data_IF_773764446765
#
_entry.id   IF_773764446765
#
_cell.length_a   1.000
_cell.length_b   1.000
_cell.length_c   1.000
_cell.angle_alpha   90.00
_cell.angle_beta   90.00
_cell.angle_gamma   90.00
#
_symmetry.space_group_name_H-M   'P 1'
#
loop_
_entity.id
_entity.type
_entity.pdbx_description
1 polymer ?
#
# COMPACT_ATOMS: atom_id res chain seq x y z
N UNK A 1 -16.49 29.59 3.09
CA UNK A 1 -14.59 29.03 3.30
C UNK A 1 -14.44 28.05 3.80
N UNK A 2 -15.04 27.57 4.76
CA UNK A 2 -14.92 26.55 5.79
C UNK A 2 -14.81 25.34 5.77
N UNK A 3 -15.95 24.48 4.71
CA UNK A 3 -16.46 23.48 4.25
C UNK A 3 -14.83 22.42 3.60
N UNK A 4 -14.06 23.20 2.71
CA UNK A 4 -12.78 23.18 2.13
C UNK A 4 -11.99 22.42 2.88
N UNK A 5 -11.74 23.01 3.84
CA UNK A 5 -10.53 23.16 4.83
C UNK A 5 -10.96 21.74 5.89
N UNK A 6 -12.42 21.40 6.28
CA UNK A 6 -12.70 20.39 6.96
C UNK A 6 -12.84 19.26 5.99
N UNK A 7 -13.24 19.00 5.18
CA UNK A 7 -12.67 18.17 4.41
C UNK A 7 -11.52 17.51 3.92
N UNK A 8 -10.29 18.19 3.79
CA UNK A 8 -9.04 18.56 3.82
C UNK A 8 -8.40 17.12 4.84
N UNK A 9 -8.93 18.09 6.03
CA UNK A 9 -8.40 17.50 7.31
C UNK A 9 -9.27 16.30 7.68
N UNK A 10 -10.27 16.27 7.33
CA UNK A 10 -10.99 14.64 7.16
C UNK A 10 -9.91 13.73 6.66
N UNK A 11 -9.70 14.05 5.22
CA UNK A 11 -9.24 13.04 4.35
C UNK A 11 -7.42 13.13 4.67
N UNK A 12 -6.83 13.96 5.09
CA UNK A 12 -5.38 14.12 5.91
C UNK A 12 -5.30 12.82 7.22
N UNK A 13 -6.41 12.92 8.18
CA UNK A 13 -6.53 12.61 9.42
C UNK A 13 -7.02 10.84 9.12
N UNK A 14 -7.94 10.63 7.76
CA UNK A 14 -7.75 9.40 7.68
C UNK A 14 -7.30 8.44 7.04
N UNK A 15 -5.82 9.04 6.08
CA UNK A 15 -4.40 8.79 5.88
C UNK A 15 -3.68 8.71 7.33
N UNK A 16 -3.61 9.76 8.01
CA UNK A 16 -2.48 9.64 8.90
C UNK A 16 -3.38 8.85 10.49
N UNK A 17 -4.74 8.65 10.18
CA UNK A 17 -5.19 7.87 11.63
C UNK A 17 -5.19 6.46 11.41
N UNK A 18 -4.69 5.92 9.96
CA UNK A 18 -4.03 4.99 9.63
C UNK A 18 -2.82 4.53 10.59
N UNK A 19 -3.15 3.99 12.24
CA UNK A 19 -2.39 3.80 13.21
C UNK A 19 -2.56 2.52 12.74
N UNK A 20 -1.17 2.23 13.54
CA UNK A 20 -0.63 0.33 12.45
C UNK A 20 -0.95 -0.25 13.98
N UNK A 21 -2.00 -0.27 14.22
CA UNK A 21 -3.17 -0.95 15.40
C UNK A 21 -4.24 -1.64 14.51
N UNK A 22 -3.96 -2.65 13.76
CA UNK A 22 -4.50 -3.48 13.08
C UNK A 22 -5.36 -4.41 14.72
N UNK A 23 -5.91 -3.89 14.77
CA UNK A 23 -6.51 -5.04 16.28
C UNK A 23 -6.41 -6.70 15.62
N UNK A 24 -5.49 -7.55 16.39
CA UNK A 24 -5.13 -9.09 15.65
C UNK A 24 -6.62 -9.24 16.92
N UNK A 25 -7.41 -9.54 15.88
CA UNK A 25 -8.79 -10.38 16.15
C UNK A 25 -8.96 -11.65 15.31
N UNK A 26 -8.13 -12.88 15.82
CA UNK A 26 -7.88 -14.15 15.40
C UNK A 26 -9.86 -14.12 15.22
N UNK A 27 -10.54 -14.65 13.89
CA UNK A 27 -11.34 -15.79 14.43
C UNK A 27 -10.93 -16.57 12.67
N UNK A 28 -9.84 -17.54 13.26
CA UNK A 28 -10.05 -18.61 11.73
C UNK A 28 -11.16 -19.76 12.00
N UNK A 29 -12.51 -18.87 11.68
CA UNK A 29 -13.91 -19.76 11.44
C UNK A 29 -14.72 -19.43 10.34
N UNK A 30 -14.52 -18.96 9.02
CA UNK A 30 -15.53 -18.32 8.17
C UNK A 30 -14.66 -18.71 6.90
N UNK A 31 -14.30 -19.28 6.37
CA UNK A 31 -13.58 -19.70 4.88
C UNK A 31 -14.78 -19.68 4.14
N UNK A 32 -15.41 -20.46 4.77
CA UNK A 32 -16.45 -21.17 3.89
C UNK A 32 -17.85 -20.59 2.71
N UNK A 33 -18.21 -19.46 2.99
CA UNK A 33 -19.36 -18.23 2.08
C UNK A 33 -18.92 -17.12 1.96
N UNK A 34 -17.60 -17.08 1.05
CA UNK A 34 -17.37 -15.75 0.47
C UNK A 34 -18.17 -16.32 -1.19
N UNK A 35 -19.29 -16.13 -1.40
CA UNK A 35 -19.55 -16.45 -2.89
C UNK A 35 -18.83 -15.42 -3.95
N UNK A 36 -17.71 -15.07 -4.22
CA UNK A 36 -17.25 -14.13 -4.92
C UNK A 36 -16.76 -14.72 -5.92
N UNK A 37 -17.74 -14.62 -7.35
CA UNK A 37 -17.07 -15.64 -8.52
C UNK A 37 -15.73 -15.21 -9.15
N UNK A 38 -14.88 -14.32 -8.83
CA UNK A 38 -13.80 -14.68 -9.04
C UNK A 38 -13.24 -16.01 -8.51
N UNK A 39 -13.42 -16.58 -7.45
CA UNK A 39 -12.78 -17.81 -6.72
C UNK A 39 -12.62 -18.90 -7.60
N UNK A 40 -14.55 -19.28 -7.85
CA UNK A 40 -14.59 -20.37 -8.94
C UNK A 40 -14.17 -20.29 -10.37
N UNK A 41 -13.91 -19.08 -10.96
CA UNK A 41 -13.17 -18.66 -11.90
C UNK A 41 -11.36 -19.07 -11.99
N UNK A 42 -10.49 -18.77 -11.16
CA UNK A 42 -9.54 -19.13 -10.41
C UNK A 42 -9.53 -20.78 -10.78
N UNK A 43 -10.02 -21.33 -10.17
CA UNK A 43 -10.55 -23.07 -9.84
C UNK A 43 -10.78 -23.98 -11.58
N UNK A 44 -11.31 -23.20 -12.21
CA UNK A 44 -11.76 -23.60 -13.48
C UNK A 44 -10.48 -22.74 -14.14
N UNK A 45 -9.62 -22.10 -14.64
CA UNK A 45 -8.55 -21.49 -14.87
C UNK A 45 -7.58 -22.85 -14.62
N UNK A 46 -7.18 -23.02 -13.65
CA UNK A 46 -6.64 -24.21 -12.85
C UNK A 46 -6.43 -25.38 -14.02
N UNK A 47 -7.13 -26.21 -14.01
CA UNK A 47 -7.87 -27.66 -15.10
C UNK A 47 -7.49 -27.02 -16.74
N UNK A 48 -7.53 -26.07 -16.83
CA UNK A 48 -7.29 -26.06 -18.67
C UNK A 48 -6.51 -26.06 -19.25
N UNK A 49 -5.29 -25.95 -18.79
CA UNK A 49 -3.39 -26.56 -19.03
C UNK A 49 -3.01 -27.79 -18.89
N UNK A 50 -4.03 -29.29 -19.25
CA UNK A 50 -3.53 -30.31 -19.42
C UNK A 50 -2.96 -30.56 -21.26
N UNK A 51 -2.27 -29.66 -21.94
CA UNK A 51 -1.52 -29.74 -22.89
C UNK A 51 0.05 -29.05 -23.33
N UNK A 52 0.59 -29.46 -22.77
CA UNK A 52 2.38 -28.95 -22.99
C UNK A 52 2.97 -29.98 -22.22
N UNK A 53 3.73 -30.80 -23.57
CA UNK A 53 4.23 -31.93 -23.61
C UNK A 53 5.86 -31.36 -22.79
N UNK A 54 6.28 -32.05 -22.00
CA UNK A 54 7.67 -32.61 -21.79
C UNK A 54 8.49 -31.45 -20.94
N UNK A 55 8.84 -31.24 -19.89
CA UNK A 55 9.36 -30.87 -19.15
C UNK A 55 10.10 -29.15 -18.72
N UNK A 56 8.60 -28.82 -18.30
CA UNK A 56 9.26 -27.45 -17.25
C UNK A 56 8.99 -28.20 -15.75
N UNK A 57 9.82 -28.69 -15.39
CA UNK A 57 9.95 -29.20 -14.04
C UNK A 57 8.96 -28.11 -12.89
N UNK A 58 7.57 -28.49 -12.64
CA UNK A 58 7.38 -27.59 -11.51
C UNK A 58 7.61 -27.41 -10.11
N UNK A 59 8.23 -26.30 -10.28
CA UNK A 59 9.12 -26.23 -8.80
C UNK A 59 8.61 -27.22 -7.64
N UNK A 60 8.94 -27.85 -7.02
CA UNK A 60 8.71 -28.70 -5.98
C UNK A 60 8.47 -27.13 -4.65
N UNK A 61 7.31 -27.60 -4.24
CA UNK A 61 6.74 -26.67 -2.95
C UNK A 61 5.84 -25.24 -4.05
N UNK A 62 5.61 -25.47 -5.23
CA UNK A 62 5.18 -24.30 -6.26
C UNK A 62 3.17 -24.40 -5.65
N UNK A 63 2.90 -25.22 -5.59
CA UNK A 63 1.39 -25.88 -4.54
C UNK A 63 0.99 -25.26 -3.15
N UNK A 64 2.03 -25.10 -2.52
CA UNK A 64 2.02 -24.92 -1.14
C UNK A 64 2.34 -23.40 -1.15
N UNK A 65 2.98 -22.87 -2.38
CA UNK A 65 3.57 -21.29 -1.88
C UNK A 65 1.86 -20.53 -2.80
N UNK A 66 1.70 -21.13 -3.83
CA UNK A 66 -0.20 -20.56 -4.04
C UNK A 66 -0.61 -20.44 -2.71
N UNK A 67 -0.90 -22.11 -2.09
CA UNK A 67 -1.63 -21.65 -1.15
C UNK A 67 -1.72 -20.89 -0.18
N UNK A 68 -0.40 -20.71 0.35
CA UNK A 68 0.09 -20.02 1.26
C UNK A 68 -0.06 -18.06 0.88
N UNK A 69 0.19 -17.89 0.17
CA UNK A 69 -0.16 -16.30 -0.90
C UNK A 69 -1.61 -15.97 -1.22
N UNK A 70 -2.81 -17.01 -1.51
CA UNK A 70 -4.01 -16.82 -1.36
C UNK A 70 -4.73 -16.81 -0.11
N UNK A 71 -4.37 -17.42 0.82
CA UNK A 71 -4.85 -17.03 2.25
C UNK A 71 -3.73 -16.13 2.74
N UNK A 72 -2.94 -15.17 2.78
CA UNK A 72 -2.43 -14.38 2.81
C UNK A 72 -3.23 -13.35 2.50
N UNK A 73 -3.86 -13.45 0.92
CA UNK A 73 -4.52 -12.69 0.19
C UNK A 73 -5.50 -12.67 1.06
N UNK A 74 -6.36 -13.24 1.59
CA UNK A 74 -8.20 -13.89 1.58
C UNK A 74 -8.16 -13.09 3.07
N UNK A 75 -7.08 -13.23 3.73
CA UNK A 75 -7.12 -12.73 5.10
C UNK A 75 -7.04 -11.20 5.13
N UNK A 76 -6.60 -10.41 4.37
CA UNK A 76 -6.61 -9.02 4.14
C UNK A 76 -7.86 -8.79 2.85
N UNK A 77 -8.87 -9.54 2.67
CA UNK A 77 -9.73 -8.93 1.90
C UNK A 77 -11.00 -8.30 2.63
N UNK A 78 -11.08 -7.06 2.32
CA UNK A 78 -12.13 -6.17 3.71
C UNK A 78 -13.60 -7.30 3.19
N UNK A 79 -14.34 -6.65 3.98
CA UNK A 79 -15.35 -7.40 4.21
C UNK A 79 -16.68 -6.88 2.76
N UNK A 80 -16.32 -5.68 2.50
CA UNK A 80 -17.10 -5.32 1.04
C UNK A 80 -16.50 -5.72 -0.25
N UNK A 81 -15.14 -6.58 -0.18
CA UNK A 81 -14.64 -7.36 -1.21
C UNK A 81 -13.32 -6.75 -2.24
N UNK A 82 -12.85 -5.57 -1.61
CA UNK A 82 -11.80 -4.57 -1.87
C UNK A 82 -10.14 -4.92 -0.94
N UNK A 83 -9.07 -4.70 -1.38
CA UNK A 83 -7.72 -4.78 -0.97
C UNK A 83 -7.32 -3.83 -0.96
N UNK A 84 -6.84 -2.72 0.03
CA UNK A 84 -6.10 -1.90 0.90
C UNK A 84 -5.10 -2.13 0.62
N UNK A 85 -3.99 -1.29 0.31
CA UNK A 85 -2.97 -1.02 0.69
C UNK A 85 -1.80 0.56 0.36
N UNK A 86 -0.74 0.68 0.73
CA UNK A 86 -0.35 1.41 0.80
C UNK A 86 0.43 1.77 -0.51
N UNK A 87 -0.23 3.24 -1.14
CA UNK A 87 0.28 3.43 -2.45
C UNK A 87 1.61 4.44 -2.04
N UNK A 88 2.57 3.88 -2.30
CA UNK A 88 3.92 4.49 -2.12
C UNK A 88 4.91 5.68 -3.23
N UNK A 89 4.77 6.76 -3.46
CA UNK A 89 5.03 7.32 -4.36
C UNK A 89 6.12 7.88 -4.18
N UNK A 90 6.71 9.13 -4.96
CA UNK A 90 8.01 10.06 -5.25
C UNK A 90 8.09 10.55 -3.57
N UNK A 91 9.25 11.96 -3.77
CA UNK A 91 9.26 12.62 -2.37
C UNK A 91 8.19 14.26 -2.37
N UNK A 92 7.51 13.94 -3.56
CA UNK A 92 6.93 15.45 -4.43
C UNK A 92 5.57 15.80 -3.14
N UNK A 93 4.89 14.45 -2.95
CA UNK A 93 3.40 15.11 -2.66
C UNK A 93 3.63 15.10 -0.71
N UNK A 94 4.61 14.48 -0.35
CA UNK A 94 4.94 15.10 1.15
C UNK A 94 5.65 16.59 1.28
N UNK A 95 6.53 16.40 0.46
CA UNK A 95 6.99 17.58 0.33
C UNK A 95 6.16 18.55 0.20
N UNK A 96 4.92 18.63 -1.14
CA UNK A 96 4.11 19.40 -0.86
C UNK A 96 3.10 19.90 0.27
N UNK A 97 2.83 18.39 0.62
CA UNK A 97 1.73 18.56 1.91
C UNK A 97 2.26 19.43 3.37
N UNK A 98 3.82 19.19 3.38
CA UNK A 98 4.53 19.61 4.45
C UNK A 98 4.71 21.74 4.13
N UNK A 99 4.66 21.67 2.98
CA UNK A 99 4.59 23.16 2.57
C UNK A 99 3.44 23.79 2.99
N UNK A 100 2.18 23.19 2.43
CA UNK A 100 0.65 23.36 2.39
C UNK A 100 0.66 23.43 4.09
N UNK A 101 0.79 22.37 4.64
CA UNK A 101 0.88 23.25 6.27
C UNK A 101 1.85 24.37 7.16
N UNK A 102 2.83 24.84 6.41
CA UNK A 102 3.57 25.65 6.74
C UNK A 102 3.19 26.50 6.52
N UNK A 103 2.08 26.75 5.02
CA UNK A 103 1.40 27.72 4.87
C UNK A 103 0.36 28.36 5.75
N UNK A 104 -0.66 27.34 6.16
CA UNK A 104 -1.51 27.00 7.27
C UNK A 104 -1.31 27.96 8.43
N UNK A 105 0.26 27.48 9.01
CA UNK A 105 0.94 27.77 10.20
C UNK A 105 0.85 26.49 11.10
N UNK A 106 0.83 25.56 10.29
CA UNK A 106 0.57 24.04 10.89
C UNK A 106 1.87 23.16 10.80
N UNK A 107 2.56 23.36 10.46
CA UNK A 107 4.04 22.80 10.21
C UNK A 107 4.39 22.27 11.45
N UNK A 108 3.91 22.49 12.56
CA UNK A 108 4.31 21.68 14.02
C UNK A 108 3.41 20.69 14.29
N UNK A 109 2.24 20.64 13.98
CA UNK A 109 1.63 19.28 14.04
C UNK A 109 2.03 17.90 13.46
N UNK A 110 1.52 17.08 14.14
CA UNK A 110 1.77 15.57 14.22
C UNK A 110 1.66 14.86 13.13
N UNK A 111 1.07 15.51 11.93
CA UNK A 111 1.21 15.28 10.26
C UNK A 111 2.21 15.64 9.59
N UNK A 112 2.24 17.40 10.02
CA UNK A 112 3.83 18.08 9.64
C UNK A 112 4.82 16.72 9.49
N UNK A 113 5.13 16.70 11.23
CA UNK A 113 6.18 15.78 11.58
C UNK A 113 6.73 14.77 11.36
N UNK A 114 5.25 13.80 10.98
CA UNK A 114 5.22 12.26 10.43
C UNK A 114 5.99 12.46 9.01
N UNK A 115 5.22 13.29 8.18
CA UNK A 115 5.84 13.75 6.77
C UNK A 115 7.06 14.02 6.64
N UNK A 116 7.62 15.10 7.55
CA UNK A 116 9.27 15.11 7.12
C UNK A 116 10.29 13.97 7.89
N UNK A 117 9.35 13.44 8.90
CA UNK A 117 10.37 12.27 9.13
C UNK A 117 10.48 11.04 7.74
N UNK A 118 9.16 11.05 7.29
CA UNK A 118 9.00 9.87 6.36
C UNK A 118 9.61 10.06 5.11
N UNK A 119 9.85 11.92 4.69
CA UNK A 119 10.71 12.84 3.51
C UNK A 119 12.46 12.09 3.85
N UNK A 120 12.87 12.31 5.28
CA UNK A 120 14.22 11.94 5.15
C UNK A 120 14.79 10.84 5.36
N UNK A 121 13.73 10.01 5.61
CA UNK A 121 13.91 8.29 5.56
C UNK A 121 13.78 8.10 4.61
N UNK A 122 12.94 9.07 3.30
CA UNK A 122 13.80 7.83 1.88
C UNK A 122 14.91 8.77 0.93
N UNK A 123 15.40 9.42 2.04
CA UNK A 123 16.78 10.39 1.35
C UNK A 123 17.54 9.30 0.73
N UNK A 124 18.26 9.03 -0.50
CA UNK A 124 19.38 8.42 -1.05
C UNK A 124 20.31 8.53 0.04
N UNK A 125 21.58 7.79 -0.26
CA UNK A 125 23.01 8.35 0.37
C UNK A 125 24.03 9.11 -0.40
N UNK A 126 23.89 9.46 -1.41
CA UNK A 126 24.02 10.51 -1.64
C UNK A 126 23.70 12.13 -1.44
N UNK A 127 22.53 12.38 -0.56
CA UNK A 127 21.55 12.97 -0.09
C UNK A 127 20.81 13.88 -1.47
N UNK A 128 20.61 12.70 -1.95
CA UNK A 128 19.45 13.51 -3.14
C UNK A 128 17.58 12.63 -2.76
N UNK A 129 17.22 12.78 -3.84
CA UNK A 129 15.62 12.24 -3.62
C UNK A 129 15.18 11.52 -5.14
N UNK A 130 14.95 10.21 -5.10
CA UNK A 130 14.76 9.54 -6.59
C UNK A 130 12.93 10.18 -6.87
N UNK A 131 11.93 8.95 -7.70
CA UNK A 131 11.21 8.93 -8.05
C UNK A 131 10.95 7.51 -7.27
N UNK A 132 11.33 6.93 -6.96
CA UNK A 132 10.99 5.49 -6.63
C UNK A 132 12.08 4.84 -5.69
N UNK A 133 12.06 3.98 -4.67
CA UNK A 133 13.30 3.66 -3.91
C UNK A 133 14.34 3.13 -4.69
N UNK A 134 15.27 3.59 -4.20
CA UNK A 134 17.09 3.40 -5.23
C UNK A 134 17.29 3.38 -6.26
N UNK A 135 16.09 4.14 -6.82
CA UNK A 135 16.47 5.30 -8.04
C UNK A 135 17.90 6.41 -7.87
N UNK A 136 18.43 6.61 -8.86
CA UNK A 136 18.94 7.95 -9.11
C UNK A 136 18.54 9.06 -8.55
N UNK A 137 19.18 10.46 -8.56
CA UNK A 137 18.20 11.38 -7.93
C UNK A 137 17.54 12.26 -9.10
N UNK A 138 16.39 12.60 -8.79
CA UNK A 138 16.06 13.53 -9.76
C UNK A 138 15.79 15.18 -9.17
N UNK A 139 16.01 15.95 -9.92
CA UNK A 139 16.75 17.35 -9.38
C UNK A 139 14.91 17.78 -9.07
N UNK A 140 13.72 17.75 -9.83
CA UNK A 140 12.60 18.44 -9.36
C UNK A 140 12.32 17.33 -8.17
N UNK A 141 12.12 16.60 -7.64
CA UNK A 141 11.92 15.82 -6.18
C UNK A 141 13.22 16.54 -5.42
N UNK A 142 14.63 16.27 -5.57
CA UNK A 142 15.30 16.41 -4.77
C UNK A 142 15.16 17.74 -4.19
N UNK A 143 14.92 19.25 -5.00
CA UNK A 143 14.79 20.74 -4.96
C UNK A 143 12.91 20.87 -4.00
N UNK A 144 12.15 20.09 -4.03
CA UNK A 144 11.39 20.14 -3.01
C UNK A 144 11.10 19.57 -2.00
N UNK A 145 12.00 18.51 -1.61
CA UNK A 145 12.25 17.48 -0.43
C UNK A 145 13.29 18.54 0.43
#
# INVERSE_FOLDING_TARGET
MEPFLEAADSAADAILSTDHSQERLATAAGIATVDCPVVSSVQAGVNRTTGLDAAERIPAGLEQSIQRTCRWLFDRLHADGHWSGELEGDSILQSEYILLLAWLGEERTEPALRAARRLLEQQNPDGGWGMFPGSEMDISASVKA
#
